data_IF_851316785162
#
_entry.id   IF_851316785162
#
_cell.length_a   1.000
_cell.length_b   1.000
_cell.length_c   1.000
_cell.angle_alpha   90.00
_cell.angle_beta   90.00
_cell.angle_gamma   90.00
#
_symmetry.space_group_name_H-M   'P 1'
#
loop_
_entity.id
_entity.type
_entity.pdbx_description
1 polymer ?
#
# COMPACT_ATOMS: atom_id res chain seq x y z
N UNK A 1 -10.29 -5.39 33.97
CA UNK A 1 -9.08 -5.35 33.27
C UNK A 1 -9.00 -7.07 32.40
N UNK A 2 -8.87 -7.81 32.89
CA UNK A 2 -8.71 -8.89 32.05
C UNK A 2 -9.69 -9.28 30.86
N UNK A 3 -10.91 -8.65 31.04
CA UNK A 3 -11.96 -8.79 29.52
C UNK A 3 -11.43 -7.69 28.53
N UNK A 4 -10.58 -6.56 29.09
CA UNK A 4 -10.71 -5.81 27.99
C UNK A 4 -9.47 -6.34 27.30
N UNK A 5 -8.06 -6.82 28.15
CA UNK A 5 -7.11 -7.11 26.81
C UNK A 5 -7.19 -8.27 26.06
N UNK A 6 -8.17 -9.25 26.51
CA UNK A 6 -9.02 -10.40 25.66
C UNK A 6 -9.61 -9.72 24.63
N UNK A 7 -10.49 -8.46 24.79
CA UNK A 7 -11.33 -7.98 23.22
C UNK A 7 -10.12 -7.44 22.65
N UNK A 8 -9.47 -7.08 23.11
CA UNK A 8 -8.27 -5.71 22.43
C UNK A 8 -7.14 -7.20 21.46
N UNK A 9 -6.33 -8.16 22.01
CA UNK A 9 -6.46 -9.16 21.07
C UNK A 9 -7.18 -9.97 19.97
N UNK A 10 -8.40 -9.79 20.34
CA UNK A 10 -9.67 -10.22 19.76
C UNK A 10 -9.74 -9.35 18.75
N UNK A 11 -9.51 -8.14 18.66
CA UNK A 11 -9.73 -6.96 17.74
C UNK A 11 -8.77 -7.20 16.98
N UNK A 12 -7.18 -6.95 17.30
CA UNK A 12 -5.83 -7.70 16.65
C UNK A 12 -6.20 -8.52 15.60
N UNK A 13 -6.13 -9.47 15.98
CA UNK A 13 -6.22 -10.88 15.62
C UNK A 13 -7.15 -10.55 14.61
N UNK A 14 -8.34 -10.67 14.60
CA UNK A 14 -9.15 -10.43 13.35
C UNK A 14 -9.30 -9.48 12.25
N UNK A 15 -8.48 -8.30 12.51
CA UNK A 15 -7.81 -7.28 12.37
C UNK A 15 -6.80 -7.90 11.02
N UNK A 16 -6.09 -8.63 11.47
CA UNK A 16 -4.61 -9.36 11.24
C UNK A 16 -4.82 -10.53 9.90
N UNK A 17 -5.85 -11.05 10.32
CA UNK A 17 -6.65 -11.93 9.24
C UNK A 17 -7.62 -11.43 8.49
N UNK A 18 -8.17 -10.65 8.51
CA UNK A 18 -8.51 -9.51 7.74
C UNK A 18 -7.98 -8.85 6.34
N UNK A 19 -6.80 -8.46 6.78
CA UNK A 19 -5.56 -7.76 6.22
C UNK A 19 -5.11 -9.03 5.60
N UNK A 20 -5.50 -10.47 5.61
CA UNK A 20 -4.40 -11.62 5.36
C UNK A 20 -5.60 -11.78 4.03
N UNK A 21 -6.51 -12.43 4.43
CA UNK A 21 -7.59 -12.03 3.30
C UNK A 21 -7.47 -11.22 2.46
N UNK A 22 -8.01 -10.12 3.01
CA UNK A 22 -7.75 -8.56 1.70
C UNK A 22 -6.58 -8.98 0.86
N UNK A 23 -5.35 -9.32 1.22
CA UNK A 23 -4.03 -9.54 0.79
C UNK A 23 -4.09 -10.25 -0.20
N UNK A 24 -4.87 -11.29 0.05
CA UNK A 24 -4.93 -12.67 -1.05
C UNK A 24 -6.04 -12.55 -2.11
N UNK A 25 -7.13 -11.35 -1.61
CA UNK A 25 -8.09 -10.85 -2.75
C UNK A 25 -7.51 -10.32 -4.10
N UNK A 26 -6.55 -8.80 -3.16
CA UNK A 26 -6.00 -8.28 -3.92
C UNK A 26 -5.03 -9.00 -5.32
N UNK A 27 -4.32 -9.41 -4.57
CA UNK A 27 -3.29 -10.58 -5.32
C UNK A 27 -3.98 -11.27 -6.63
N UNK A 28 -5.50 -12.01 -5.92
CA UNK A 28 -5.74 -12.76 -6.83
C UNK A 28 -6.83 -11.85 -7.95
N UNK A 29 -7.69 -10.69 -7.46
CA UNK A 29 -8.26 -9.68 -8.51
C UNK A 29 -6.91 -8.91 -9.60
N UNK A 30 -5.86 -8.90 -8.95
CA UNK A 30 -5.18 -8.25 -10.09
C UNK A 30 -4.19 -8.81 -10.95
N UNK A 31 -4.14 -10.42 -10.66
CA UNK A 31 -3.61 -11.68 -11.23
C UNK A 31 -4.86 -11.98 -12.47
N UNK A 32 -6.18 -11.89 -11.83
CA UNK A 32 -6.99 -12.07 -12.82
C UNK A 32 -7.42 -11.22 -13.87
N UNK A 33 -7.51 -9.99 -13.74
CA UNK A 33 -7.99 -8.90 -14.38
C UNK A 33 -6.48 -8.43 -15.21
N UNK A 34 -5.47 -8.80 -15.22
CA UNK A 34 -4.10 -8.74 -15.73
C UNK A 34 -4.16 -9.87 -16.22
N UNK A 35 -4.44 -10.62 -16.29
CA UNK A 35 -4.86 -12.46 -16.95
C UNK A 35 -2.70 -12.86 -16.70
N UNK A 36 -2.39 -12.61 -15.75
CA UNK A 36 -1.58 -13.33 -15.89
C UNK A 36 -0.82 -12.91 -13.78
N UNK A 37 -0.63 -14.25 -13.66
CA UNK A 37 -0.17 -14.43 -11.87
C UNK A 37 0.92 -14.12 -11.81
N UNK A 38 1.92 -14.46 -12.61
CA UNK A 38 3.22 -13.13 -12.24
C UNK A 38 2.68 -11.20 -12.25
N UNK A 39 1.82 -10.84 -12.38
CA UNK A 39 1.53 -9.77 -12.08
C UNK A 39 0.41 -9.59 -10.81
N UNK A 40 0.10 -10.35 -10.15
CA UNK A 40 -0.75 -10.88 -9.39
C UNK A 40 0.28 -10.89 -7.91
N UNK A 41 1.07 -11.63 -8.24
CA UNK A 41 1.80 -12.22 -7.41
C UNK A 41 3.03 -10.88 -7.21
N UNK A 42 3.64 -10.32 -8.47
CA UNK A 42 4.45 -9.11 -8.11
C UNK A 42 3.73 -7.77 -7.83
N UNK A 43 2.49 -7.98 -7.87
CA UNK A 43 1.69 -6.49 -6.93
C UNK A 43 1.62 -6.56 -5.72
N UNK A 44 2.20 -7.72 -4.99
CA UNK A 44 2.12 -8.34 -3.48
C UNK A 44 3.48 -7.07 -2.80
N UNK A 45 4.13 -6.79 -3.44
CA UNK A 45 5.71 -6.38 -2.91
C UNK A 45 5.08 -4.83 -2.41
N UNK A 46 4.57 -4.26 -3.57
CA UNK A 46 4.57 -3.21 -3.38
C UNK A 46 3.17 -2.71 -2.58
N UNK A 47 2.26 -3.52 -2.26
CA UNK A 47 1.30 -3.41 -1.36
C UNK A 47 1.67 -3.65 0.14
N UNK A 48 2.72 -4.57 0.55
CA UNK A 48 3.17 -5.61 1.73
C UNK A 48 4.16 -4.29 1.87
N UNK A 49 5.38 -4.06 1.58
CA UNK A 49 6.71 -3.39 2.07
C UNK A 49 6.46 -2.15 2.38
N UNK A 50 5.54 -1.30 1.94
CA UNK A 50 4.89 -0.39 2.72
C UNK A 50 4.41 -0.31 4.18
N UNK A 51 3.70 -1.19 4.41
CA UNK A 51 3.41 -1.59 5.37
C UNK A 51 4.20 -2.15 6.36
N UNK A 52 5.33 -3.21 5.96
CA UNK A 52 5.95 -3.69 6.99
C UNK A 52 7.49 -2.41 7.11
N UNK A 53 7.07 -1.83 6.12
CA UNK A 53 8.18 -0.56 6.41
C UNK A 53 7.70 0.08 7.27
N UNK A 54 6.38 0.56 7.24
CA UNK A 54 5.87 1.72 8.17
C UNK A 54 5.95 0.83 9.91
N UNK A 55 5.88 -0.39 10.19
CA UNK A 55 5.88 -0.69 11.37
C UNK A 55 6.99 -0.75 11.99
N UNK A 56 7.91 -1.19 11.00
CA UNK A 56 9.53 -0.89 11.19
C UNK A 56 10.10 0.03 12.12
N UNK A 57 9.77 1.22 11.42
CA UNK A 57 9.60 2.58 11.67
C UNK A 57 8.83 3.17 12.92
N UNK A 58 7.73 2.59 12.98
CA UNK A 58 6.78 2.68 14.05
C UNK A 58 7.32 1.76 15.57
N UNK A 59 8.07 0.57 14.98
CA UNK A 59 8.21 -0.06 16.55
C UNK A 59 9.59 0.76 16.83
N UNK A 60 10.33 1.28 16.06
CA UNK A 60 11.65 2.59 16.80
C UNK A 60 10.80 3.60 17.22
N UNK A 61 9.93 4.34 16.84
CA UNK A 61 9.51 5.58 17.26
C UNK A 61 8.54 5.23 18.81
N UNK A 62 7.12 4.09 18.38
CA UNK A 62 6.62 4.10 19.96
C UNK A 62 6.85 2.88 20.57
N UNK A 63 6.66 1.49 19.35
CA UNK A 63 6.64 0.26 19.38
C UNK A 63 5.52 -0.55 20.02
N UNK A 64 4.05 0.48 20.32
CA UNK A 64 3.23 -0.25 20.84
C UNK A 64 2.00 -0.10 19.72
N UNK A 65 1.68 -1.20 19.15
CA UNK A 65 0.55 -1.52 18.23
C UNK A 65 -0.77 -1.43 18.70
N UNK A 66 -1.48 -0.30 19.40
CA UNK A 66 -3.00 -0.36 19.49
C UNK A 66 -3.87 -0.43 18.19
N UNK A 67 -5.03 -0.61 18.81
CA UNK A 67 -5.97 -1.29 17.90
C UNK A 67 -6.30 -0.27 16.61
N UNK A 68 -6.10 0.89 17.01
CA UNK A 68 -6.06 2.09 15.69
C UNK A 68 -5.09 1.60 14.77
N UNK A 69 -4.09 1.56 15.46
CA UNK A 69 -2.71 1.32 14.51
C UNK A 69 -3.11 0.55 13.56
N UNK A 70 -3.70 -0.96 14.21
CA UNK A 70 -4.15 -1.93 13.69
C UNK A 70 -5.42 -1.76 12.34
N UNK A 71 -5.99 -1.04 12.56
CA UNK A 71 -7.46 -0.09 12.04
C UNK A 71 -6.52 0.44 11.11
N UNK A 72 -5.57 1.45 11.23
CA UNK A 72 -4.38 1.68 10.14
C UNK A 72 -3.94 1.21 9.08
N UNK A 73 -3.26 0.13 9.19
CA UNK A 73 -3.11 -0.87 8.56
C UNK A 73 -4.23 -1.71 7.28
N UNK A 74 -5.15 -1.91 7.57
CA UNK A 74 -6.09 -2.15 6.93
C UNK A 74 -6.63 -1.31 5.87
N UNK A 75 -6.96 -0.23 6.79
CA UNK A 75 -7.23 1.09 6.13
C UNK A 75 -6.86 1.61 4.88
N UNK A 76 -5.38 1.78 4.88
CA UNK A 76 -4.42 1.84 4.36
C UNK A 76 -4.02 1.06 2.88
N UNK A 77 -4.36 -0.37 3.24
CA UNK A 77 -3.83 -1.20 2.48
C UNK A 77 -4.70 -0.41 1.18
N UNK A 78 -5.87 -0.50 1.54
CA UNK A 78 -6.88 0.03 0.24
C UNK A 78 -6.01 0.87 -0.59
N UNK A 79 -5.50 1.83 0.18
CA UNK A 79 -5.50 3.38 -0.52
C UNK A 79 -3.77 2.41 -1.14
N UNK A 80 -3.22 2.12 -0.88
CA UNK A 80 -1.46 1.43 -1.29
C UNK A 80 -2.18 0.56 -2.90
N UNK A 81 -2.85 -0.22 -2.40
CA UNK A 81 -3.10 -1.11 -4.04
C UNK A 81 -3.73 0.20 -4.90
N UNK A 82 -4.79 1.15 -4.81
CA UNK A 82 -5.78 1.92 -5.67
C UNK A 82 -3.81 2.45 -6.15
N UNK A 83 -2.76 2.72 -5.84
CA UNK A 83 -1.31 3.38 -6.23
C UNK A 83 -0.87 2.56 -7.22
N UNK A 84 -0.71 1.41 -6.57
CA UNK A 84 -0.18 -0.14 -7.64
C UNK A 84 -0.76 -0.07 -8.80
N UNK A 85 -2.24 -0.39 -8.41
CA UNK A 85 -3.37 -0.90 -9.58
C UNK A 85 -3.50 0.60 -10.52
N UNK A 86 -3.14 1.74 -10.49
CA UNK A 86 -3.13 3.12 -11.25
C UNK A 86 -1.81 2.63 -12.05
N UNK A 87 -0.41 2.52 -11.42
CA UNK A 87 0.62 2.07 -12.00
C UNK A 87 0.69 1.44 -12.84
N UNK A 88 0.27 -0.26 -13.03
CA UNK A 88 0.30 -1.20 -13.39
C UNK A 88 -1.11 -1.26 -14.43
N UNK A 89 -2.05 -0.80 -14.34
CA UNK A 89 -2.95 -0.30 -15.51
C UNK A 89 -2.16 0.22 -16.75
N UNK A 90 -1.82 1.49 -16.55
CA UNK A 90 -0.59 2.26 -17.43
C UNK A 90 0.15 1.39 -17.96
N UNK A 91 1.27 0.76 -17.44
CA UNK A 91 2.41 -0.17 -17.72
C UNK A 91 1.68 -1.30 -18.37
N UNK A 92 0.72 -1.68 -18.44
CA UNK A 92 -0.22 -3.17 -19.48
C UNK A 92 -0.81 -2.60 -20.31
N UNK A 93 -1.67 -1.17 -20.36
CA UNK A 93 -2.37 -0.47 -21.36
C UNK A 93 -0.57 -0.41 -22.46
N UNK A 94 0.61 0.44 -22.06
CA UNK A 94 2.15 0.24 -22.49
C UNK A 94 2.23 -1.08 -23.40
N UNK A 95 1.88 -1.65 -22.67
CA UNK A 95 2.73 -3.33 -23.28
C UNK A 95 1.78 -4.15 -24.34
N UNK A 96 0.48 -3.87 -23.80
CA UNK A 96 -0.47 -4.43 -24.72
C UNK A 96 -1.44 -3.94 -25.96
N UNK A 97 -1.38 -2.50 -25.48
CA UNK A 97 -1.86 -1.63 -26.99
C UNK A 97 -0.90 -0.83 -28.04
N UNK A 98 0.19 -0.13 -27.12
CA UNK A 98 1.37 0.59 -27.87
C UNK A 98 2.40 -0.10 -27.82
N UNK A 99 2.41 -1.72 -27.63
CA UNK A 99 3.98 -2.36 -27.88
C UNK A 99 5.09 -1.73 -27.64
N UNK A 100 4.99 -1.00 -26.53
CA UNK A 100 6.14 -0.21 -26.25
C UNK A 100 7.09 -1.60 -25.36
N UNK A 101 8.12 -1.15 -25.42
CA UNK A 101 9.29 -2.20 -24.64
C UNK A 101 9.35 -2.09 -23.12
N UNK A 102 9.51 -3.44 -22.18
CA UNK A 102 8.82 -2.95 -20.78
C UNK A 102 9.59 -1.71 -20.38
N UNK A 103 11.23 -0.85 -20.59
CA UNK A 103 11.35 0.10 -20.23
C UNK A 103 10.16 1.44 -20.30
N UNK A 104 10.31 1.68 -21.87
CA UNK A 104 9.48 2.27 -22.29
C UNK A 104 7.93 2.62 -21.88
N UNK A 105 7.20 0.92 -21.49
CA UNK A 105 6.07 0.92 -20.73
C UNK A 105 5.83 1.59 -19.35
N UNK A 106 7.00 1.69 -18.66
CA UNK A 106 7.32 2.11 -17.53
C UNK A 106 7.35 3.93 -17.78
N UNK A 107 8.44 4.34 -17.98
CA UNK A 107 7.99 5.53 -18.33
C UNK A 107 6.72 6.30 -18.92
N UNK A 108 6.41 5.82 -19.62
CA UNK A 108 4.76 6.12 -20.07
C UNK A 108 4.07 6.02 -18.84
N UNK A 109 4.03 4.81 -17.65
CA UNK A 109 3.22 4.65 -17.17
C UNK A 109 3.59 6.13 -15.89
N UNK A 110 4.86 6.33 -15.98
CA UNK A 110 4.75 7.88 -14.93
C UNK A 110 4.56 8.86 -15.65
N UNK A 111 4.87 9.28 -16.36
CA UNK A 111 4.02 10.23 -17.33
C UNK A 111 2.69 10.35 -16.74
N UNK A 112 1.84 9.30 -17.16
CA UNK A 112 1.01 9.34 -17.34
C UNK A 112 -0.38 9.71 -15.41
N UNK A 113 0.60 8.90 -14.40
CA UNK A 113 0.05 8.97 -13.39
C UNK A 113 1.35 9.38 -12.50
N UNK A 114 2.34 9.43 -12.40
CA UNK A 114 3.50 9.75 -11.54
C UNK A 114 3.32 10.89 -10.92
N UNK A 115 2.73 12.53 -11.07
CA UNK A 115 2.38 13.08 -10.62
C UNK A 115 1.03 13.15 -9.90
N UNK A 116 0.33 12.62 -10.49
CA UNK A 116 -0.97 11.94 -9.75
C UNK A 116 -1.08 11.32 -8.21
N UNK A 117 0.47 10.28 -8.26
CA UNK A 117 0.22 9.56 -6.92
C UNK A 117 1.19 10.79 -6.20
N UNK A 118 1.94 11.40 -6.57
CA UNK A 118 2.59 12.14 -5.84
C UNK A 118 1.60 13.07 -5.40
N UNK A 119 0.83 13.62 -6.10
CA UNK A 119 -0.22 14.73 -5.29
C UNK A 119 -1.17 14.26 -4.33
N UNK A 120 -1.90 12.50 -4.59
CA UNK A 120 -2.53 12.47 -3.66
C UNK A 120 -2.08 11.84 -2.40
N UNK A 121 -0.42 11.22 -2.57
CA UNK A 121 0.07 10.90 -1.35
C UNK A 121 0.64 12.48 -0.52
N UNK A 122 0.70 13.21 -0.96
CA UNK A 122 0.55 14.48 -0.27
C UNK A 122 -0.55 15.11 0.30
N UNK A 123 -2.23 15.03 -0.62
CA UNK A 123 -2.99 15.33 -0.01
C UNK A 123 -3.50 14.46 0.97
N UNK A 124 -3.41 12.78 1.04
CA UNK A 124 -3.63 12.07 1.92
C UNK A 124 -2.76 12.24 3.21
N UNK A 125 -1.44 13.08 3.23
CA UNK A 125 -0.48 13.00 4.27
C UNK A 125 -1.11 14.05 4.95
N UNK A 126 -1.35 15.00 4.51
CA UNK A 126 -1.95 16.45 4.76
C UNK A 126 -3.12 16.38 5.36
N UNK A 127 -4.13 15.55 4.94
CA UNK A 127 -5.41 15.02 5.40
C UNK A 127 -5.13 14.12 6.59
N UNK A 128 -4.53 13.91 6.88
CA UNK A 128 -4.42 12.81 8.03
C UNK A 128 -3.81 13.18 9.23
N UNK A 129 -2.48 14.48 8.78
CA UNK A 129 -2.36 15.64 9.80
C UNK A 129 -3.22 16.19 10.39
N UNK A 130 -4.46 16.50 9.96
CA UNK A 130 -5.11 17.20 10.62
C UNK A 130 -5.89 16.33 11.92
N UNK A 131 -5.66 15.13 12.18
CA UNK A 131 -6.09 13.84 13.01
C UNK A 131 -5.16 14.05 14.21
N UNK A 132 -4.58 15.07 14.03
CA UNK A 132 -3.28 14.98 15.35
C UNK A 132 -4.02 16.57 16.37
N UNK A 133 -4.97 17.29 15.59
CA UNK A 133 -5.69 18.27 16.60
C UNK A 133 -6.98 17.89 16.64
N UNK A 134 -6.98 15.95 17.45
CA UNK A 134 -8.13 15.62 18.30
C UNK A 134 -7.12 15.01 19.09
N UNK A 135 -7.89 15.54 20.48
CA UNK A 135 -7.34 15.10 22.04
C UNK A 135 -7.05 13.96 22.25
N UNK A 136 -7.72 13.03 21.47
CA UNK A 136 -7.34 11.21 21.29
C UNK A 136 -5.96 10.50 20.81
N UNK A 137 -5.19 10.42 21.96
CA UNK A 137 -4.01 9.73 21.29
C UNK A 137 -4.52 8.44 20.49
N UNK A 138 -5.23 7.53 19.96
CA UNK A 138 -5.20 6.64 19.61
C UNK A 138 -5.50 6.99 18.07
N UNK A 139 -6.05 8.17 17.75
CA UNK A 139 -6.10 8.68 16.82
C UNK A 139 -4.83 9.67 16.11
N UNK A 140 -3.69 10.03 16.67
CA UNK A 140 -2.41 10.25 16.79
C UNK A 140 -1.21 9.27 15.80
N UNK A 141 -1.76 7.83 16.39
CA UNK A 141 -1.16 6.90 16.18
C UNK A 141 -1.86 6.21 14.99
N UNK A 142 -2.40 5.99 14.59
CA UNK A 142 -3.57 6.00 13.43
C UNK A 142 -3.43 7.04 12.16
N UNK A 143 -3.02 8.44 12.52
CA UNK A 143 -2.92 9.46 11.50
C UNK A 143 -0.94 8.96 11.28
N UNK A 144 -0.21 9.27 12.21
CA UNK A 144 1.10 9.17 11.41
C UNK A 144 1.57 7.27 11.31
N UNK A 145 1.13 6.39 11.80
CA UNK A 145 1.22 5.12 11.16
C UNK A 145 0.72 5.32 9.42
N UNK A 146 -0.18 6.09 9.53
CA UNK A 146 -0.57 5.86 7.90
C UNK A 146 -0.30 6.73 6.67
N UNK A 147 -0.07 7.73 7.54
CA UNK A 147 1.28 8.77 6.83
C UNK A 147 2.30 7.95 6.00
N UNK A 148 3.13 7.39 6.96
CA UNK A 148 4.21 6.39 6.90
C UNK A 148 3.96 5.70 5.97
N UNK A 149 3.00 4.91 5.59
CA UNK A 149 2.88 3.70 4.53
C UNK A 149 2.46 4.23 3.61
N UNK A 150 1.32 5.49 3.66
CA UNK A 150 1.61 6.17 2.35
C UNK A 150 2.84 6.48 1.49
N UNK A 151 3.83 7.21 2.18
CA UNK A 151 4.95 7.90 1.88
C UNK A 151 6.34 6.09 1.17
N UNK A 152 6.32 5.30 2.62
CA UNK A 152 6.78 4.25 1.86
C UNK A 152 6.22 3.46 0.66
N UNK A 153 4.84 3.95 0.36
CA UNK A 153 4.00 3.25 -0.85
C UNK A 153 4.77 3.91 -1.94
N UNK A 154 4.38 5.13 -1.86
CA UNK A 154 4.97 6.27 -3.03
C UNK A 154 6.87 6.03 -3.62
N UNK A 155 7.27 5.85 -2.06
CA UNK A 155 8.64 5.17 -2.35
C UNK A 155 8.85 3.57 -2.94
N UNK A 156 8.31 2.91 -2.60
CA UNK A 156 8.39 1.86 -3.26
C UNK A 156 7.69 1.21 -4.41
N UNK A 157 6.83 2.37 -5.29
CA UNK A 157 5.84 2.14 -5.94
C UNK A 157 6.70 2.89 -7.35
N UNK A 158 7.79 3.76 -6.95
CA UNK A 158 8.43 4.99 -7.57
C UNK A 158 9.96 4.20 -8.10
N UNK A 159 10.54 3.69 -6.99
CA UNK A 159 11.74 2.58 -6.92
C UNK A 159 11.96 1.44 -7.01
N UNK A 160 10.78 0.55 -6.37
CA UNK A 160 11.27 -0.64 -6.47
C UNK A 160 10.65 -1.43 -7.52
N UNK A 161 8.98 -1.11 -7.68
CA UNK A 161 7.99 -2.23 -8.47
C UNK A 161 8.32 -1.43 -10.13
N UNK A 162 9.06 -0.24 -10.29
CA UNK A 162 9.36 -0.36 -11.83
C UNK A 162 10.36 -1.90 -12.53
N UNK A 163 11.38 -1.40 -11.30
CA UNK A 163 12.39 -2.45 -11.55
C UNK A 163 12.09 -3.55 -11.50
N UNK A 164 10.93 -4.22 -10.90
CA UNK A 164 10.49 -5.85 -10.72
C UNK A 164 9.37 -5.57 -11.97
N UNK A 165 9.24 -4.47 -12.57
CA UNK A 165 8.19 -4.83 -13.93
C UNK A 165 9.21 -5.30 -14.92
N UNK A 166 10.49 -4.67 -15.23
CA UNK A 166 11.23 -4.45 -15.83
C UNK A 166 11.67 -6.01 -16.33
N UNK A 167 12.43 -6.53 -14.82
CA UNK A 167 12.60 -7.73 -14.69
C UNK A 167 11.79 -8.88 -14.91
N UNK A 168 10.60 -8.97 -14.65
CA UNK A 168 10.22 -10.09 -14.74
C UNK A 168 8.81 -9.91 -15.71
N UNK A 169 8.77 -8.28 -16.61
CA UNK A 169 7.87 -8.99 -17.83
C UNK A 169 8.29 -9.69 -19.02
N UNK A 170 7.91 -11.43 -19.07
CA UNK A 170 8.22 -11.80 -20.04
C UNK A 170 7.97 -11.70 -21.10
N UNK A 171 6.43 -11.17 -21.43
CA UNK A 171 5.88 -10.74 -22.70
C UNK A 171 6.11 -9.95 -23.52
#
# INVERSE_FOLDING_TARGET
RVIFVYLMEAIVNSLLVGVTIGLALIITVIGFFFRSASFGFLSSFPNILPIVSAFGIWAIIDGQIDFMVAVGMGSTLGIIVDFTVHLLSKYDLARQELKKSPEDAVLFAFEAVGFALIAMTIILALGFSVLHLVSFLPMHNFAQFSILAFVFALIIDFFLFPNLLVRFDKR
#
